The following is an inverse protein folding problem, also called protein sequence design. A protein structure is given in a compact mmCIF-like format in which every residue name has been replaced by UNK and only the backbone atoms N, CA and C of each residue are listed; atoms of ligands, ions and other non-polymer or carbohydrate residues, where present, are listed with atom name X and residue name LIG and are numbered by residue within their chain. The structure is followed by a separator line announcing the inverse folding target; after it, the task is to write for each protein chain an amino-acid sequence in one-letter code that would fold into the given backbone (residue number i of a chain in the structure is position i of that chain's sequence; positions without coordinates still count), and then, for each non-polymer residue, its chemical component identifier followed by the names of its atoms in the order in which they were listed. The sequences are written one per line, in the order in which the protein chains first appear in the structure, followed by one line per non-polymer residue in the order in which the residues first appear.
data_IF_530500802235
#
_entry.id   IF_530500802235
#
_cell.length_a   1.000
_cell.length_b   1.000
_cell.length_c   1.000
_cell.angle_alpha   90.00
_cell.angle_beta   90.00
_cell.angle_gamma   90.00
#
_symmetry.space_group_name_H-M   'P 1'
#
loop_
_entity.id
_entity.type
_entity.pdbx_description
1 polymer ?
#
# COMPACT_ATOMS: atom_id res chain seq x y z
N UNK A 1 -47.08 25.62 -1.30
CA UNK A 1 -46.12 24.34 -0.84
C UNK A 1 -45.01 24.38 -1.28
N UNK A 2 -44.22 25.14 -0.42
CA UNK A 2 -42.72 25.76 -0.84
C UNK A 2 -41.92 24.67 -0.19
N UNK A 3 -41.25 23.81 -1.11
CA UNK A 3 -40.45 22.78 -0.80
C UNK A 3 -38.58 23.65 -0.88
N UNK A 4 -38.14 24.14 -0.05
CA UNK A 4 -36.12 24.79 0.40
C UNK A 4 -36.33 23.94 1.81
N UNK A 5 -35.03 23.15 1.66
CA UNK A 5 -34.01 23.37 2.44
C UNK A 5 -33.31 21.75 2.84
N UNK A 6 -32.23 22.03 2.52
CA UNK A 6 -30.92 20.77 2.92
C UNK A 6 -30.43 19.63 1.80
N UNK A 7 -30.35 20.53 0.36
CA UNK A 7 -29.03 19.53 0.15
C UNK A 7 -28.03 19.66 1.05
N UNK A 8 -27.59 18.26 1.79
CA UNK A 8 -26.42 18.18 2.72
C UNK A 8 -25.18 18.47 2.00
N UNK A 9 -24.69 19.55 2.34
CA UNK A 9 -23.12 19.41 2.56
C UNK A 9 -22.45 18.62 3.67
N UNK A 10 -22.13 17.61 2.32
CA UNK A 10 -21.08 16.16 3.62
C UNK A 10 -19.45 16.14 3.10
N UNK A 11 -18.83 16.95 3.92
CA UNK A 11 -17.45 16.53 3.90
C UNK A 11 -16.44 16.56 2.67
N UNK A 12 -15.89 17.50 2.29
CA UNK A 12 -14.57 17.79 1.88
C UNK A 12 -13.84 17.05 3.32
N UNK A 13 -14.02 15.53 3.21
CA UNK A 13 -12.72 14.62 4.26
C UNK A 13 -11.68 15.15 2.76
N UNK A 14 -10.75 16.03 2.88
CA UNK A 14 -9.71 15.16 2.63
C UNK A 14 -9.11 13.99 2.47
N UNK A 15 -9.41 13.64 0.69
CA UNK A 15 -8.90 12.06 0.69
C UNK A 15 -7.72 11.60 1.39
N UNK A 16 -7.64 10.96 2.73
CA UNK A 16 -6.32 10.47 2.83
C UNK A 16 -5.37 9.50 1.76
N UNK A 17 -4.68 10.33 1.51
CA UNK A 17 -3.46 9.28 0.13
C UNK A 17 -3.70 7.97 0.41
N UNK A 18 -4.38 7.39 -0.80
CA UNK A 18 -4.27 5.99 -0.36
C UNK A 18 -2.85 5.33 -0.89
N UNK A 19 -2.34 5.26 0.16
CA UNK A 19 -0.75 4.43 -0.03
C UNK A 19 -0.34 3.23 -0.88
N UNK A 20 -1.52 2.43 -1.11
CA UNK A 20 -1.52 1.47 -1.99
C UNK A 20 -1.28 2.06 -3.67
N UNK A 21 -1.87 3.15 -3.72
CA UNK A 21 -2.33 3.69 -5.05
C UNK A 21 -0.37 4.30 -5.48
N UNK A 22 -0.25 5.58 -3.96
CA UNK A 22 0.99 5.98 -3.94
C UNK A 22 2.25 4.71 -5.04
N UNK A 23 2.28 3.66 -3.97
CA UNK A 23 3.15 2.85 -4.58
C UNK A 23 2.83 2.32 -5.51
N UNK A 24 1.87 1.33 -5.84
CA UNK A 24 1.70 1.12 -7.59
C UNK A 24 1.92 2.12 -8.60
N UNK A 25 1.40 3.52 -8.45
CA UNK A 25 1.48 4.56 -9.70
C UNK A 25 3.48 4.78 -9.52
N UNK A 26 4.35 4.81 -8.23
CA UNK A 26 5.83 5.02 -8.18
C UNK A 26 5.93 3.52 -9.49
N UNK A 27 6.03 2.32 -9.26
CA UNK A 27 5.97 1.08 -9.76
C UNK A 27 5.96 1.13 -11.40
N UNK A 28 4.55 1.96 -11.51
CA UNK A 28 3.84 2.34 -12.83
C UNK A 28 4.80 3.51 -13.75
N UNK A 29 5.13 4.48 -12.90
CA UNK A 29 5.80 5.67 -13.48
C UNK A 29 7.64 5.26 -13.75
N UNK A 30 8.06 4.01 -12.59
CA UNK A 30 8.93 3.56 -13.51
C UNK A 30 9.30 2.31 -14.09
N UNK A 31 8.55 1.82 -14.66
CA UNK A 31 8.50 0.77 -15.38
C UNK A 31 8.44 -0.29 -15.18
N UNK A 32 8.29 -0.25 -13.74
CA UNK A 32 9.31 -1.81 -13.41
C UNK A 32 7.50 -2.97 -12.76
N UNK A 33 6.69 -2.71 -12.87
CA UNK A 33 5.23 -3.63 -13.45
C UNK A 33 5.76 -4.39 -14.50
N UNK A 34 5.99 -5.95 -14.03
CA UNK A 34 6.13 -6.85 -15.24
C UNK A 34 4.42 -7.13 -15.93
N UNK A 35 4.64 -7.85 -17.13
CA UNK A 35 3.72 -8.29 -18.13
C UNK A 35 3.16 -9.39 -17.43
N UNK A 36 3.71 -9.78 -16.42
CA UNK A 36 3.28 -11.22 -15.99
C UNK A 36 4.06 -11.43 -14.26
N UNK A 37 2.90 -12.01 -13.87
CA UNK A 37 3.10 -11.79 -12.08
C UNK A 37 4.49 -12.68 -11.99
N UNK A 38 5.24 -12.14 -11.42
CA UNK A 38 6.60 -12.66 -10.46
C UNK A 38 6.21 -13.59 -10.12
N UNK A 39 7.50 -15.12 -9.50
CA UNK A 39 7.27 -15.79 -9.26
C UNK A 39 7.70 -15.01 -7.72
N UNK A 40 7.21 -15.46 -6.44
CA UNK A 40 7.67 -14.93 -5.18
C UNK A 40 7.95 -16.22 -3.90
N UNK A 41 8.59 -15.89 -2.92
CA UNK A 41 8.22 -16.64 -1.46
C UNK A 41 7.48 -16.56 -0.72
N UNK A 42 5.86 -15.71 -1.42
CA UNK A 42 4.60 -15.80 -0.41
C UNK A 42 3.84 -17.02 -1.20
N UNK A 43 3.02 -17.29 -0.18
CA UNK A 43 1.93 -18.10 -1.03
C UNK A 43 1.01 -17.66 -2.07
N UNK A 44 0.50 -18.66 -2.83
CA UNK A 44 0.27 -18.15 -4.23
C UNK A 44 -1.11 -17.59 -4.52
N UNK A 45 -1.74 -16.82 -3.33
CA UNK A 45 -2.62 -16.06 -3.29
C UNK A 45 -2.51 -14.67 -3.29
N UNK A 46 -1.46 -14.26 -2.67
CA UNK A 46 -0.92 -13.02 -2.33
C UNK A 46 -0.15 -12.70 -4.03
N UNK A 47 -0.91 -12.15 -4.90
CA UNK A 47 -0.82 -11.59 -6.50
C UNK A 47 -1.33 -10.14 -6.66
N UNK A 48 -0.51 -9.27 -7.20
CA UNK A 48 -0.61 -8.06 -7.36
C UNK A 48 -2.44 -7.76 -7.30
N UNK A 49 -2.67 -8.43 -8.36
CA UNK A 49 -4.36 -8.45 -8.84
C UNK A 49 -5.32 -8.73 -7.72
N UNK A 50 -4.82 -8.97 -6.62
CA UNK A 50 -5.76 -9.60 -5.17
C UNK A 50 -5.65 -8.42 -4.64
N UNK A 51 -4.56 -7.46 -4.61
CA UNK A 51 -4.11 -6.59 -3.29
C UNK A 51 -5.57 -5.90 -3.23
N UNK A 52 -6.03 -5.62 -1.92
CA UNK A 52 -7.64 -4.68 -1.85
C UNK A 52 -6.51 -3.38 -1.05
N UNK A 53 -5.69 -3.28 0.02
CA UNK A 53 -5.75 -2.02 0.42
C UNK A 53 -3.91 -2.15 0.80
N UNK A 54 -3.43 -1.05 1.36
CA UNK A 54 -2.18 -1.01 2.04
C UNK A 54 -2.75 0.21 2.79
N UNK A 55 -2.20 -0.10 4.55
CA UNK A 55 -2.34 1.21 5.34
C UNK A 55 -1.30 1.13 6.16
N UNK A 56 -0.94 1.74 6.93
CA UNK A 56 -0.48 1.61 8.41
C UNK A 56 -0.95 2.13 9.75
N UNK A 57 -1.35 1.22 10.60
CA UNK A 57 -2.28 1.79 11.83
C UNK A 57 -1.24 1.46 13.01
N UNK A 58 -1.31 2.17 14.44
CA UNK A 58 -0.99 2.44 15.49
C UNK A 58 -1.27 1.23 15.96
N UNK A 59 0.07 0.02 16.80
CA UNK A 59 -0.14 -0.99 17.68
C UNK A 59 0.50 -1.02 18.98
N UNK A 60 -0.47 -0.68 19.90
CA UNK A 60 0.54 -0.20 21.22
C UNK A 60 1.56 1.07 20.93
N UNK A 61 2.46 0.98 21.69
CA UNK A 61 3.28 2.01 21.79
C UNK A 61 4.57 2.16 20.03
N UNK A 62 4.12 1.84 18.93
CA UNK A 62 4.58 1.53 17.20
C UNK A 62 3.47 1.47 16.09
N UNK A 63 3.97 0.82 15.24
CA UNK A 63 3.29 1.51 14.05
C UNK A 63 3.34 0.08 13.39
N UNK A 64 2.53 0.16 12.80
CA UNK A 64 2.33 -1.41 11.80
C UNK A 64 1.91 -1.50 10.36
N UNK A 65 2.56 -1.92 9.07
CA UNK A 65 1.74 -1.94 8.12
C UNK A 65 1.31 -3.50 7.34
N UNK A 66 0.04 -3.05 7.18
CA UNK A 66 -0.58 -4.49 6.88
C UNK A 66 -1.16 -3.93 5.23
N UNK A 67 -0.92 -4.96 4.37
CA UNK A 67 -1.73 -5.25 2.67
C UNK A 67 -2.70 -6.31 3.39
N UNK A 68 -3.76 -5.44 2.48
CA UNK A 68 -4.87 -6.66 2.72
C UNK A 68 -4.75 -7.44 1.03
N UNK A 69 -5.81 -8.57 1.17
CA UNK A 69 -5.92 -9.49 -0.01
C UNK A 69 -7.78 -9.69 -0.78
N UNK A 70 -7.90 -9.37 -1.75
CA UNK A 70 -9.28 -10.30 -1.81
C UNK A 70 -9.26 -11.73 -2.67
N UNK A 71 -10.30 -12.47 -2.55
CA UNK A 71 -10.06 -13.25 -3.16
C UNK A 71 -9.38 -14.19 -2.92
N UNK A 72 -9.06 -14.45 -1.44
CA UNK A 72 -8.46 -15.54 -0.56
C UNK A 72 -9.39 -17.21 -0.49
N UNK A 73 -8.63 -17.83 -0.22
CA UNK A 73 -8.90 -19.53 -0.02
C UNK A 73 -9.61 -19.41 1.52
N UNK A 74 -10.51 -20.21 1.53
CA UNK A 74 -11.01 -20.02 3.22
C UNK A 74 -9.87 -20.98 4.01
N UNK A 75 -9.86 -19.96 4.92
CA UNK A 75 -8.82 -20.66 6.21
C UNK A 75 -7.29 -20.47 6.13
N UNK A 76 -7.21 -19.55 4.38
CA UNK A 76 -5.95 -18.72 4.86
C UNK A 76 -5.86 -17.67 4.90
N UNK A 77 -4.56 -16.89 5.77
CA UNK A 77 -4.90 -15.65 5.90
C UNK A 77 -4.72 -14.77 4.57
N UNK A 78 -5.41 -13.29 4.75
CA UNK A 78 -6.24 -12.78 3.59
C UNK A 78 -5.21 -11.12 4.10
N UNK A 79 -3.90 -11.39 4.92
CA UNK A 79 -3.11 -10.25 5.01
C UNK A 79 -1.67 -10.59 5.31
N UNK A 80 -0.76 -9.49 4.48
CA UNK A 80 0.43 -9.18 5.23
C UNK A 80 0.86 -8.20 5.66
N UNK A 81 1.94 -8.29 6.40
CA UNK A 81 2.31 -6.64 7.24
C UNK A 81 3.82 -6.90 7.69
N UNK A 82 4.15 -5.64 8.35
CA UNK A 82 5.43 -5.92 9.46
C UNK A 82 4.96 -6.88 10.73
N UNK A 83 5.24 -7.54 11.59
CA UNK A 83 5.23 -8.48 12.68
C UNK A 83 4.73 -7.44 13.45
N UNK A 84 3.55 -7.78 14.25
CA UNK A 84 2.61 -7.43 15.15
C UNK A 84 3.63 -7.53 16.59
N UNK A 85 4.48 -8.41 16.67
CA UNK A 85 5.08 -8.36 17.90
C UNK A 85 6.36 -7.46 17.73
N UNK A 86 6.92 -7.12 17.07
CA UNK A 86 8.02 -5.69 16.77
C UNK A 86 7.35 -4.66 16.20
N UNK A 87 6.27 -3.55 16.43
CA UNK A 87 5.82 -2.53 15.72
C UNK A 87 7.26 -1.40 15.80
N UNK A 88 7.09 -0.99 14.85
CA UNK A 88 8.06 -0.17 14.61
C UNK A 88 7.81 1.27 15.33
N UNK A 89 9.10 2.03 15.49
CA UNK A 89 8.81 2.86 16.23
C UNK A 89 8.52 4.47 15.53
N UNK A 90 8.37 4.41 14.54
CA UNK A 90 8.18 5.32 13.12
C UNK A 90 6.96 5.34 12.14
N UNK A 91 6.10 5.48 11.97
CA UNK A 91 4.86 5.34 10.70
C UNK A 91 5.45 4.97 9.65
N UNK A 92 6.88 5.97 9.21
CA UNK A 92 7.35 6.09 8.12
C UNK A 92 8.21 4.83 7.81
N UNK A 93 8.70 4.04 8.91
CA UNK A 93 9.53 2.70 9.04
C UNK A 93 8.63 1.64 8.57
N UNK A 94 7.53 1.91 9.34
CA UNK A 94 5.95 1.21 8.80
C UNK A 94 5.82 0.96 6.87
N UNK A 95 5.49 2.07 6.96
CA UNK A 95 4.87 2.44 5.60
C UNK A 95 6.21 1.83 4.78
N UNK A 96 7.49 1.87 4.73
CA UNK A 96 8.82 1.69 4.06
C UNK A 96 8.96 0.02 3.60
N UNK A 97 8.80 -0.48 5.05
CA UNK A 97 8.79 -1.84 5.11
C UNK A 97 7.30 -2.33 4.62
N UNK A 98 6.13 -2.11 4.52
CA UNK A 98 4.83 -2.12 3.79
C UNK A 98 5.28 -2.53 2.52
N UNK A 99 5.58 -1.08 1.81
CA UNK A 99 6.12 -0.84 0.49
C UNK A 99 7.18 -1.47 0.00
N UNK A 100 7.78 -2.50 0.65
CA UNK A 100 9.07 -3.62 0.18
C UNK A 100 8.39 -4.57 0.12
N UNK A 101 7.40 -5.23 0.51
CA UNK A 101 6.44 -6.29 0.52
C UNK A 101 5.70 -5.70 -0.84
N UNK A 102 5.40 -4.98 -0.81
CA UNK A 102 4.29 -4.45 -1.92
C UNK A 102 5.04 -4.92 -3.32
N UNK A 103 6.04 -4.12 -3.38
CA UNK A 103 6.74 -4.16 -4.61
C UNK A 103 7.95 -5.79 -4.94
N UNK A 104 7.72 -6.45 -3.67
CA UNK A 104 8.30 -8.05 -3.98
C UNK A 104 7.41 -8.67 -4.43
N UNK A 105 5.76 -8.67 -4.40
CA UNK A 105 4.41 -9.07 -4.96
C UNK A 105 4.46 -8.60 -5.88
N UNK A 106 4.50 -7.50 -6.16
CA UNK A 106 3.90 -6.91 -7.89
C UNK A 106 5.09 -6.83 -8.89
N UNK A 107 6.54 -7.08 -8.46
CA UNK A 107 7.96 -7.21 -8.96
C UNK A 107 8.98 -8.14 -8.95
N UNK A 108 8.84 -8.55 -8.23
CA UNK A 108 10.03 -10.06 -7.46
C UNK A 108 11.01 -9.20 -6.87
N UNK A 109 10.81 -8.21 -6.39
CA UNK A 109 11.82 -7.40 -6.10
C UNK A 109 11.54 -6.33 -4.80
N UNK A 110 12.23 -6.27 -3.59
CA UNK A 110 12.00 -5.57 -2.66
C UNK A 110 12.58 -4.12 -3.11
N UNK A 111 12.69 -3.76 -4.59
CA UNK A 111 13.24 -1.99 -4.42
C UNK A 111 12.28 -1.06 -4.27
N UNK A 112 12.16 -0.21 -3.92
CA UNK A 112 11.48 0.91 -3.89
C UNK A 112 11.67 1.88 -5.11
N UNK A 113 10.53 1.98 -5.32
CA UNK A 113 10.63 3.22 -6.55
C UNK A 113 10.80 4.64 -6.40
N UNK A 114 11.00 4.43 -5.01
CA UNK A 114 11.04 6.12 -4.50
C UNK A 114 12.28 6.31 -3.76
N UNK A 115 12.39 7.70 -3.18
CA UNK A 115 13.53 7.35 -1.96
C UNK A 115 12.45 9.21 -0.68
N UNK A 116 12.78 8.36 0.32
CA UNK A 116 12.12 9.46 1.08
C UNK A 116 13.02 10.56 1.48
N UNK A 117 12.63 12.21 1.25
CA UNK A 117 13.53 12.91 1.53
C UNK A 117 12.88 13.90 2.01
N UNK A 118 12.94 13.98 3.58
CA UNK A 118 12.30 14.42 4.56
C UNK A 118 10.90 13.57 4.64
N UNK A 119 9.55 14.30 4.25
CA UNK A 119 8.83 13.85 4.64
C UNK A 119 7.74 13.59 3.13
N UNK A 120 8.62 13.93 2.31
CA UNK A 120 8.22 13.68 1.16
C UNK A 120 8.64 12.20 0.12
N UNK A 121 8.08 11.78 -0.90
CA UNK A 121 8.16 10.64 -1.22
C UNK A 121 8.63 11.08 -2.52
N UNK A 122 9.69 10.85 -3.26
CA UNK A 122 10.96 11.58 -4.73
C UNK A 122 10.51 10.46 -5.44
N UNK A 123 9.73 10.31 -6.88
CA UNK A 123 10.18 9.24 -7.51
C UNK A 123 10.99 9.98 -8.47
N UNK A 124 12.00 9.40 -9.13
CA UNK A 124 12.75 9.64 -10.49
C UNK A 124 12.85 8.61 -11.29
N UNK A 125 11.82 8.96 -12.42
CA UNK A 125 11.57 8.42 -13.52
C UNK A 125 12.35 8.87 -14.73
N UNK A 126 12.64 8.73 -15.81
CA UNK A 126 13.18 9.50 -16.71
C UNK A 126 12.84 8.16 -17.83
N UNK A 127 11.55 8.55 -18.23
CA UNK A 127 10.96 7.91 -19.79
C UNK A 127 11.60 9.20 -20.98
N UNK A 128 12.51 8.06 -21.90
CA UNK A 128 12.79 8.38 -23.29
C UNK A 128 11.45 8.75 -24.24
#
# INVERSE_FOLDING_TARGET
MTFNSQRRLSNSQTARPNLLEIVMQALEATGRVPAKQPATNFPRHFTADRIDDFYVEPLGNGWVSTITFRDVPAGEQNCLGSPDAFPYDDPRKAFLHGATILCEIATGSRELPFTMVGDKLIVAAYQP
#
